data_IF_539855062634
#
_entry.id   IF_539855062634
#
_cell.length_a   1.000
_cell.length_b   1.000
_cell.length_c   1.000
_cell.angle_alpha   90.00
_cell.angle_beta   90.00
_cell.angle_gamma   90.00
#
_symmetry.space_group_name_H-M   'P 1'
#
loop_
_entity.id
_entity.type
_entity.pdbx_description
1 polymer ?
#
# COMPACT_ATOMS: atom_id res chain seq x y z
N UNK A 1 -3.68 3.26 13.79
CA UNK A 1 -3.67 4.08 13.46
C UNK A 1 -4.36 4.68 12.26
N UNK A 2 -4.25 5.95 12.60
CA UNK A 2 -5.75 6.67 11.54
C UNK A 2 -5.72 8.16 11.49
N UNK A 3 -6.21 8.52 10.07
CA UNK A 3 -6.07 10.04 9.56
C UNK A 3 -4.94 10.68 9.70
N UNK A 4 -3.47 10.90 9.43
CA UNK A 4 -2.64 10.81 9.77
C UNK A 4 -2.15 11.47 7.98
N UNK A 5 -1.65 12.40 7.38
CA UNK A 5 -1.82 13.19 6.15
C UNK A 5 -0.86 12.49 4.97
N UNK A 6 0.74 12.10 5.85
CA UNK A 6 1.32 11.43 4.85
C UNK A 6 1.32 9.48 5.17
N UNK A 7 0.94 9.02 6.02
CA UNK A 7 0.88 7.64 6.29
C UNK A 7 0.33 7.46 7.37
N UNK A 8 -0.20 6.44 7.84
CA UNK A 8 -0.31 5.75 9.31
C UNK A 8 0.44 4.63 9.87
N UNK A 9 1.32 3.74 8.72
CA UNK A 9 2.42 3.23 9.23
C UNK A 9 3.60 3.60 8.37
N UNK A 10 5.21 4.14 9.30
CA UNK A 10 5.98 3.89 8.33
C UNK A 10 7.16 3.29 8.83
N UNK A 11 7.74 2.29 8.28
CA UNK A 11 8.66 1.45 8.82
C UNK A 11 9.76 1.31 7.60
N UNK A 12 10.62 2.22 8.02
CA UNK A 12 11.88 3.04 7.40
C UNK A 12 13.00 2.14 8.40
N UNK A 13 14.02 1.16 7.25
CA UNK A 13 14.98 0.67 8.16
C UNK A 13 14.92 -0.52 9.28
N UNK A 14 13.39 -0.80 9.18
CA UNK A 14 13.22 -1.37 10.30
C UNK A 14 13.41 -3.01 10.12
N UNK A 15 13.57 -3.51 11.49
CA UNK A 15 14.32 -5.29 11.20
C UNK A 15 13.32 -5.67 12.41
N UNK A 16 13.09 -7.09 12.09
CA UNK A 16 12.20 -7.90 13.25
C UNK A 16 11.15 -6.92 13.87
N UNK A 17 10.13 -6.79 13.20
CA UNK A 17 9.05 -6.33 13.54
C UNK A 17 7.88 -7.13 13.31
N UNK A 18 7.36 -7.02 14.18
CA UNK A 18 6.06 -7.88 13.86
C UNK A 18 4.36 -7.00 14.34
N UNK A 19 3.32 -6.97 13.52
CA UNK A 19 2.28 -6.10 13.71
C UNK A 19 0.84 -6.98 13.28
N UNK A 20 -0.04 -7.29 14.40
CA UNK A 20 -0.90 -7.63 14.11
C UNK A 20 -2.36 -6.72 14.26
N UNK A 21 -3.51 -7.34 13.36
CA UNK A 21 -4.76 -6.33 13.37
C UNK A 21 -4.35 -4.85 13.34
N UNK A 22 -3.68 -4.19 12.34
CA UNK A 22 -3.42 -3.52 11.87
C UNK A 22 -4.44 -2.51 11.22
N UNK A 23 -5.58 -1.49 11.72
CA UNK A 23 -6.83 -0.91 11.49
C UNK A 23 -6.00 0.32 11.19
N UNK A 24 -6.20 1.27 9.94
CA UNK A 24 -6.11 2.04 9.41
C UNK A 24 -7.19 3.09 8.43
N UNK A 25 -7.25 4.43 8.70
CA UNK A 25 -8.40 5.04 7.56
C UNK A 25 -7.22 6.01 7.35
N UNK A 26 -7.59 6.74 5.98
CA UNK A 26 -7.01 8.03 5.45
C UNK A 26 -7.85 8.68 5.80
N UNK A 27 -7.30 10.40 5.88
CA UNK A 27 -8.32 11.42 6.22
C UNK A 27 -9.18 11.96 5.82
N UNK A 28 -10.18 11.76 6.02
CA UNK A 28 -11.11 12.53 5.24
C UNK A 28 -11.53 13.36 4.29
N UNK A 29 -10.27 14.10 4.52
CA UNK A 29 -10.60 15.37 3.48
C UNK A 29 -9.74 14.96 2.53
N UNK A 30 -8.77 14.54 2.26
CA UNK A 30 -7.97 14.09 1.20
C UNK A 30 -8.67 13.40 -0.04
N UNK A 31 -7.96 13.32 -1.60
CA UNK A 31 -8.06 12.79 -2.49
C UNK A 31 -9.01 13.93 -3.45
N UNK A 32 -9.86 13.39 -4.43
CA UNK A 32 -10.37 14.11 -5.41
C UNK A 32 -11.40 15.21 -4.79
N UNK A 33 -11.14 16.63 -5.02
CA UNK A 33 -12.09 18.03 -4.79
C UNK A 33 -11.03 18.72 -3.66
N UNK A 34 -10.23 18.05 -3.33
CA UNK A 34 -9.51 18.43 -1.66
C UNK A 34 -8.51 19.56 -2.61
N UNK A 35 -8.46 20.63 -1.65
CA UNK A 35 -8.37 22.16 -1.75
C UNK A 35 -6.55 21.83 -2.25
N UNK A 36 -5.95 20.75 -1.44
CA UNK A 36 -4.63 20.56 -1.22
C UNK A 36 -4.01 19.06 -1.01
N UNK A 37 -3.27 18.73 -2.29
CA UNK A 37 -2.93 17.38 -2.22
C UNK A 37 -1.71 17.02 -1.65
N UNK A 38 -1.35 16.13 -0.92
CA UNK A 38 -0.22 15.40 -0.36
C UNK A 38 1.26 15.37 -0.99
N UNK A 39 2.35 15.96 -0.82
CA UNK A 39 2.58 16.04 1.00
C UNK A 39 2.10 17.10 1.13
N UNK A 40 1.37 18.10 0.98
CA UNK A 40 0.52 19.33 2.24
C UNK A 40 -0.07 19.22 2.85
N UNK A 41 0.05 19.62 4.26
CA UNK A 41 0.59 20.72 4.39
C UNK A 41 1.92 20.90 4.78
N UNK A 42 2.09 19.44 4.56
CA UNK A 42 3.77 19.12 4.80
C UNK A 42 5.35 19.30 3.84
N UNK A 43 4.52 19.50 2.80
CA UNK A 43 5.73 20.12 1.64
C UNK A 43 6.94 20.94 1.99
N UNK A 44 7.09 21.70 3.37
CA UNK A 44 8.36 22.43 3.55
C UNK A 44 9.16 21.81 4.72
N UNK A 45 8.19 20.75 5.48
CA UNK A 45 9.00 20.05 6.88
C UNK A 45 9.30 18.60 6.92
N UNK A 46 9.12 17.90 5.40
CA UNK A 46 9.55 16.73 5.29
C UNK A 46 10.49 16.50 5.33
N UNK A 47 11.03 15.02 6.26
CA UNK A 47 12.50 15.23 6.53
C UNK A 47 12.34 13.79 5.34
N UNK A 48 14.08 13.25 5.38
CA UNK A 48 14.18 12.28 4.39
C UNK A 48 13.36 10.76 4.82
N UNK A 49 13.00 10.77 5.88
CA UNK A 49 11.50 8.99 5.54
C UNK A 49 10.42 9.58 5.08
N UNK A 50 10.06 11.03 4.74
CA UNK A 50 8.64 10.94 4.55
C UNK A 50 8.35 10.80 3.17
N UNK A 51 6.97 10.57 2.75
CA UNK A 51 6.46 10.25 1.03
C UNK A 51 6.30 12.01 0.69
N UNK A 52 7.12 12.23 -0.67
CA UNK A 52 6.99 13.48 -1.33
C UNK A 52 5.87 13.20 -1.72
N UNK A 53 5.58 11.71 -2.36
CA UNK A 53 4.65 11.70 -3.78
C UNK A 53 5.16 11.98 -4.88
N UNK A 54 6.31 11.86 -5.26
CA UNK A 54 6.77 12.62 -6.43
C UNK A 54 6.83 11.18 -7.77
N UNK A 55 6.41 10.05 -7.30
CA UNK A 55 5.72 9.03 -7.90
C UNK A 55 4.27 9.10 -8.11
N UNK A 56 3.47 10.15 -8.06
CA UNK A 56 2.31 10.62 -8.81
C UNK A 56 2.33 11.44 -9.55
N UNK A 57 1.88 11.71 -10.58
CA UNK A 57 1.19 13.31 -11.20
C UNK A 57 1.07 14.19 -10.09
N UNK A 58 1.51 15.37 -10.39
CA UNK A 58 1.08 16.40 -9.65
C UNK A 58 -0.35 16.80 -9.04
N UNK A 59 -1.35 16.38 -10.23
CA UNK A 59 -2.95 16.53 -10.39
C UNK A 59 -3.79 14.98 -10.05
N UNK A 60 -2.91 14.16 -9.76
CA UNK A 60 -3.58 12.94 -9.39
C UNK A 60 -3.97 12.93 -8.28
N UNK A 61 -5.28 13.35 -7.68
CA UNK A 61 -5.58 13.25 -6.18
C UNK A 61 -5.70 12.16 -5.41
N UNK A 62 -6.15 11.13 -6.25
CA UNK A 62 -6.10 9.32 -5.79
C UNK A 62 -4.98 8.62 -5.51
N UNK A 63 -4.22 9.10 -5.94
CA UNK A 63 -2.34 9.06 -5.75
C UNK A 63 -1.42 9.44 -4.83
N UNK A 64 -2.07 11.28 -4.54
CA UNK A 64 -1.62 11.65 -3.81
C UNK A 64 -2.49 12.04 -2.12
N UNK A 65 -2.25 10.69 -1.64
CA UNK A 65 -3.42 10.07 -0.62
C UNK A 65 -2.00 9.90 0.57
N UNK A 66 -2.65 10.20 1.72
CA UNK A 66 -1.96 8.97 2.84
C UNK A 66 -1.62 7.50 2.74
N UNK A 67 -0.36 7.12 2.74
CA UNK A 67 -0.33 5.53 2.65
C UNK A 67 -0.55 5.05 3.95
N UNK A 68 -1.36 3.86 3.58
CA UNK A 68 -1.17 3.31 4.99
C UNK A 68 -0.51 2.64 5.87
N UNK A 69 0.19 2.02 4.84
CA UNK A 69 1.63 1.41 5.39
C UNK A 69 2.77 1.65 3.87
N UNK A 70 4.13 2.62 4.21
CA UNK A 70 5.26 2.65 3.91
C UNK A 70 6.26 1.94 4.24
N UNK A 71 7.13 1.15 3.42
CA UNK A 71 8.12 0.53 3.73
C UNK A 71 8.94 0.46 2.93
N UNK A 72 10.64 0.94 3.52
CA UNK A 72 11.82 1.34 2.77
C UNK A 72 12.68 0.45 3.63
N UNK A 73 13.73 0.05 2.90
CA UNK A 73 14.97 -0.69 3.42
C UNK A 73 14.40 -1.60 4.51
N UNK A 74 13.65 -2.06 4.74
CA UNK A 74 12.99 -2.94 6.29
C UNK A 74 13.55 -4.51 5.81
N UNK A 75 13.64 -5.25 7.05
CA UNK A 75 13.64 -6.90 6.67
C UNK A 75 12.87 -7.35 7.93
N UNK A 76 12.34 -8.70 7.73
CA UNK A 76 11.82 -9.26 8.52
C UNK A 76 10.63 -8.77 9.74
N UNK A 77 9.78 -7.93 8.77
CA UNK A 77 8.29 -7.95 8.86
C UNK A 77 7.53 -8.47 8.55
N UNK A 78 6.58 -8.74 9.99
CA UNK A 78 5.46 -9.80 10.06
C UNK A 78 4.06 -9.28 10.26
N UNK A 79 4.00 -9.18 9.19
CA UNK A 79 2.16 -7.80 9.29
C UNK A 79 0.54 -8.89 9.16
N UNK A 80 0.17 -8.90 10.02
CA UNK A 80 -1.17 -10.22 10.20
C UNK A 80 -1.77 -9.51 10.24
N UNK A 81 -3.17 -9.08 9.18
CA UNK A 81 -4.50 -8.98 9.51
C UNK A 81 -4.79 -7.77 9.49
N UNK A 82 -4.01 -6.90 8.01
CA UNK A 82 -4.26 -5.83 7.69
C UNK A 82 -5.98 -5.16 7.29
N UNK A 83 -5.96 -4.21 7.69
CA UNK A 83 -7.27 -3.68 7.89
C UNK A 83 -7.84 -2.17 7.20
N UNK A 84 -7.69 -1.96 5.85
CA UNK A 84 -6.94 -0.21 5.76
C UNK A 84 -8.23 0.51 4.64
N UNK A 85 -8.83 1.68 4.97
CA UNK A 85 -9.96 1.85 4.33
C UNK A 85 -9.82 3.38 3.72
N UNK A 86 -10.45 3.44 2.96
CA UNK A 86 -10.97 5.09 2.23
C UNK A 86 -12.44 4.57 2.00
N UNK A 87 -12.75 5.95 3.02
CA UNK A 87 -14.35 6.02 3.14
C UNK A 87 -15.12 7.17 2.39
N UNK A 88 -13.80 8.10 1.90
CA UNK A 88 -14.17 9.78 1.66
C UNK A 88 -13.10 10.25 0.49
N UNK A 89 -14.01 11.21 -0.45
CA UNK A 89 -12.86 12.39 -0.64
C UNK A 89 -13.67 13.51 -1.02
N UNK A 90 -12.76 14.53 -0.05
CA UNK A 90 -12.66 16.26 0.35
C UNK A 90 -13.81 15.72 1.41
N UNK A 91 -13.74 14.87 2.49
CA UNK A 91 -15.35 14.85 3.04
C UNK A 91 -16.59 14.58 2.40
N UNK A 92 -16.34 14.05 1.51
CA UNK A 92 -17.42 13.51 0.59
C UNK A 92 -18.09 11.93 0.83
N UNK A 93 -18.38 11.34 1.79
CA UNK A 93 -18.67 9.77 1.48
C UNK A 93 -19.10 9.55 0.68
N UNK A 94 -19.45 8.11 0.67
CA UNK A 94 -20.31 7.05 -0.52
C UNK A 94 -18.58 7.15 -2.24
N UNK A 95 -17.48 6.64 -1.09
CA UNK A 95 -16.52 6.50 -1.81
C UNK A 95 -16.81 4.55 -2.38
N UNK A 96 -17.49 4.64 -3.68
CA UNK A 96 -18.18 3.40 -4.00
C UNK A 96 -17.69 3.33 -5.11
N UNK A 97 -16.06 1.88 -5.22
CA UNK A 97 -15.39 1.83 -5.95
C UNK A 97 -13.90 2.45 -5.77
N UNK A 98 -12.82 2.40 -6.56
CA UNK A 98 -11.48 3.14 -5.98
C UNK A 98 -11.20 4.41 -5.60
N UNK A 99 -11.12 4.58 -4.52
CA UNK A 99 -11.28 6.50 -4.26
C UNK A 99 -9.85 6.74 -3.53
N UNK A 100 -8.84 5.73 -3.73
CA UNK A 100 -7.45 6.05 -3.48
C UNK A 100 -6.06 4.75 -3.88
N UNK A 101 -5.15 5.30 -4.44
CA UNK A 101 -4.25 4.28 -6.14
C UNK A 101 -3.79 3.72 -5.00
N UNK A 102 -2.81 3.57 -3.95
CA UNK A 102 -2.19 2.62 -3.34
C UNK A 102 -2.63 2.86 -1.60
N UNK A 103 -2.43 1.13 -1.38
CA UNK A 103 -2.61 1.14 -0.05
C UNK A 103 -1.03 1.55 0.94
N UNK A 104 -0.34 0.00 0.32
CA UNK A 104 0.75 -0.32 0.82
C UNK A 104 1.80 0.21 -0.23
N UNK A 105 2.66 0.70 0.38
CA UNK A 105 3.80 1.06 -0.84
C UNK A 105 5.31 0.43 -0.26
N UNK A 106 6.16 -0.52 -0.75
CA UNK A 106 7.06 -1.17 -0.80
C UNK A 106 8.31 -0.19 -1.89
N UNK A 107 8.91 0.42 -1.57
CA UNK A 107 9.95 1.12 -1.82
C UNK A 107 11.47 0.70 -2.11
N UNK A 108 11.69 0.19 -1.04
CA UNK A 108 12.49 -1.00 -1.10
C UNK A 108 12.29 -1.93 0.29
N UNK A 109 13.14 -3.28 -0.16
CA UNK A 109 13.51 -4.39 1.09
C UNK A 109 14.92 -4.69 1.46
N UNK A 110 15.46 -4.78 2.45
CA UNK A 110 16.46 -5.15 2.82
C UNK A 110 16.35 -6.21 3.25
N UNK A 111 15.21 -7.53 3.10
CA UNK A 111 15.21 -8.82 3.32
C UNK A 111 13.70 -8.93 3.23
N UNK A 112 13.32 -10.12 4.03
CA UNK A 112 12.17 -10.50 4.01
C UNK A 112 10.66 -9.57 4.28
N UNK A 113 9.71 -9.35 3.37
CA UNK A 113 8.29 -8.52 4.11
C UNK A 113 7.19 -9.39 4.10
N UNK A 114 6.67 -9.81 4.53
CA UNK A 114 5.60 -10.64 4.92
C UNK A 114 4.24 -10.10 4.97
N UNK A 115 3.09 -10.07 4.22
CA UNK A 115 1.94 -9.35 4.70
C UNK A 115 0.61 -10.85 4.55
N UNK A 116 0.19 -11.14 5.47
CA UNK A 116 -1.11 -12.18 5.65
C UNK A 116 -2.20 -11.39 5.81
N UNK A 117 -3.53 -11.84 5.21
CA UNK A 117 -5.08 -11.16 5.06
C UNK A 117 -5.00 -9.81 5.76
N UNK A 118 -4.50 -8.90 4.74
CA UNK A 118 -4.42 -7.60 3.97
C UNK A 118 -5.85 -7.20 3.10
N UNK A 119 -6.83 -6.56 3.70
CA UNK A 119 -7.77 -6.54 3.46
C UNK A 119 -8.05 -4.70 3.19
N UNK A 120 -8.61 -4.42 2.20
CA UNK A 120 -8.56 -3.18 1.82
C UNK A 120 -9.95 -2.77 1.50
N UNK A 121 -10.20 -1.46 1.49
CA UNK A 121 -11.83 -0.50 1.01
C UNK A 121 -11.82 0.47 0.04
N UNK A 122 -11.62 0.56 -1.38
CA UNK A 122 -11.59 0.97 -1.74
C UNK A 122 -10.27 1.80 -2.30
N UNK A 123 -9.71 1.10 -2.60
CA UNK A 123 -7.93 0.92 -3.12
C UNK A 123 -7.73 0.30 -4.79
N UNK A 124 -7.00 0.85 -5.36
CA UNK A 124 -7.08 0.50 -6.66
C UNK A 124 -5.41 -0.59 -6.25
N UNK A 125 -4.47 -0.28 -5.79
CA UNK A 125 -3.45 -1.31 -5.48
C UNK A 125 -3.19 -1.75 -4.21
N UNK A 126 -3.52 -2.86 -3.74
CA UNK A 126 -3.27 -2.54 -2.41
C UNK A 126 -1.85 -3.08 -1.98
N UNK A 127 -1.25 -3.42 -3.22
CA UNK A 127 0.72 -3.17 -2.93
C UNK A 127 1.26 -2.72 -4.32
N UNK A 128 1.93 -1.43 -3.89
CA UNK A 128 2.31 -1.09 -5.05
C UNK A 128 4.05 -1.03 -4.86
N UNK A 129 4.81 -2.03 -5.17
CA UNK A 129 6.43 -2.65 -5.27
C UNK A 129 7.32 -1.40 -6.23
N UNK A 130 7.60 -0.88 -5.69
CA UNK A 130 8.37 0.43 -6.54
C UNK A 130 7.52 1.02 -7.80
N UNK A 131 7.38 0.60 -8.59
CA UNK A 131 6.42 1.11 -9.53
C UNK A 131 5.50 0.18 -10.14
N UNK A 132 5.69 -1.21 -9.83
CA UNK A 132 4.70 -2.25 -10.20
C UNK A 132 3.32 -1.52 -9.58
N UNK A 133 2.06 -2.02 -9.95
CA UNK A 133 0.85 -2.62 -8.53
C UNK A 133 1.42 -4.57 -8.33
N UNK A 134 1.54 -5.08 -7.53
CA UNK A 134 2.16 -6.13 -7.14
C UNK A 134 0.41 -6.78 -7.06
N UNK A 135 -0.39 -5.83 -6.62
CA UNK A 135 -1.58 -6.76 -5.84
C UNK A 135 -2.81 -5.50 -6.53
N UNK A 136 -3.68 -5.85 -6.79
CA UNK A 136 -4.80 -5.06 -6.99
C UNK A 136 -6.19 -5.59 -6.72
N UNK A 137 -7.05 -4.28 -6.53
CA UNK A 137 -8.38 -5.08 -5.64
C UNK A 137 -9.34 -5.79 -6.53
N UNK A 138 -9.06 -5.46 -7.90
CA UNK A 138 -10.06 -5.62 -8.98
C UNK A 138 -9.65 -7.02 -9.08
N UNK A 139 -8.09 -7.37 -8.76
CA UNK A 139 -7.85 -9.19 -9.11
C UNK A 139 -8.55 -9.81 -7.58
N UNK A 140 -8.92 -9.15 -6.73
CA UNK A 140 -8.53 -9.43 -5.43
C UNK A 140 -9.75 -9.15 -4.61
N UNK A 141 -10.98 -9.67 -5.06
CA UNK A 141 -12.27 -9.02 -4.53
C UNK A 141 -12.51 -9.82 -3.28
N UNK A 142 -12.76 -8.87 -1.94
CA UNK A 142 -13.27 -9.25 -1.24
C UNK A 142 -14.63 -8.99 -0.99
N UNK A 143 -15.73 -9.51 0.32
CA UNK A 143 -16.89 -8.84 0.26
C UNK A 143 -17.43 -7.56 0.39
N UNK A 144 -16.34 -6.62 1.13
CA UNK A 144 -16.52 -5.75 1.42
C UNK A 144 -15.12 -4.23 1.10
N UNK A 145 -14.78 -5.13 -0.34
CA UNK A 145 -13.38 -4.36 -1.11
C UNK A 145 -12.31 -5.28 -1.72
N UNK A 146 -11.68 -5.51 -1.24
CA UNK A 146 -10.54 -6.38 -1.40
C UNK A 146 -9.79 -7.02 -0.24
N UNK A 147 -8.93 -8.52 -1.05
CA UNK A 147 -8.17 -9.04 0.35
C UNK A 147 -7.49 -9.65 -0.32
N UNK A 148 -6.24 -9.82 -0.11
CA UNK A 148 -4.93 -10.22 0.06
C UNK A 148 -4.65 -11.12 1.09
N UNK A 149 -4.69 -12.69 0.74
CA UNK A 149 -4.53 -13.67 1.92
C UNK A 149 -3.00 -13.80 1.64
N UNK A 150 -2.15 -13.61 1.23
CA UNK A 150 -0.37 -13.33 1.64
C UNK A 150 -0.17 -12.84 0.63
N UNK A 151 1.39 -12.25 0.82
CA UNK A 151 1.99 -11.56 -0.19
C UNK A 151 3.81 -11.81 0.73
N UNK A 152 4.35 -12.42 -0.10
CA UNK A 152 5.50 -13.14 0.58
C UNK A 152 6.40 -11.99 -0.48
N UNK A 153 7.63 -11.42 0.04
CA UNK A 153 8.13 -10.40 -0.23
C UNK A 153 9.22 -11.17 0.16
N UNK A 154 10.96 -11.34 -0.71
CA UNK A 154 12.27 -11.85 -0.55
C UNK A 154 13.39 -10.88 -0.69
N UNK A 155 13.70 -10.23 -0.03
CA UNK A 155 14.90 -9.41 -0.89
C UNK A 155 15.73 -10.10 -1.19
N UNK A 156 16.35 -10.30 -2.33
CA UNK A 156 16.58 -11.23 -3.19
C UNK A 156 18.21 -10.04 -3.17
N UNK A 157 19.54 -10.67 -2.70
CA UNK A 157 20.59 -10.67 -2.18
C UNK A 157 21.15 -12.11 -3.15
N UNK A 158 21.27 -12.03 -4.15
CA UNK A 158 21.72 -12.75 -5.42
C UNK A 158 21.21 -13.40 -6.74
N UNK A 159 21.45 -12.92 -7.80
CA UNK A 159 20.92 -13.55 -9.15
C UNK A 159 20.85 -15.15 -9.22
N UNK A 160 19.20 -15.46 -10.23
CA UNK A 160 19.87 -16.07 -10.88
C UNK A 160 19.24 -16.19 -12.13
N UNK A 161 19.52 -15.69 -13.47
CA UNK A 161 19.43 -14.77 -14.47
C UNK A 161 18.60 -15.87 -15.45
N UNK A 162 17.43 -16.13 -15.12
CA UNK A 162 16.37 -16.64 -16.61
C UNK A 162 16.09 -15.50 -17.39
N UNK A 163 16.78 -15.56 -18.37
CA UNK A 163 16.16 -14.08 -19.47
C UNK A 163 15.37 -13.95 -20.70
N UNK A 164 14.30 -14.59 -19.59
CA UNK A 164 12.91 -13.91 -19.70
C UNK A 164 12.71 -12.36 -19.61
N UNK A 165 12.23 -11.39 -20.03
CA UNK A 165 12.13 -9.69 -20.00
C UNK A 165 11.02 -9.49 -19.69
N UNK A 166 9.91 -10.75 -19.41
CA UNK A 166 8.35 -10.72 -18.77
C UNK A 166 8.75 -11.20 -17.05
N UNK A 167 10.03 -12.07 -16.86
CA UNK A 167 9.96 -12.40 -15.54
C UNK A 167 10.63 -11.61 -14.42
N UNK A 168 9.71 -10.83 -13.41
CA UNK A 168 10.08 -9.82 -11.86
C UNK A 168 10.56 -11.51 -11.72
N UNK A 169 11.84 -11.33 -11.13
CA UNK A 169 12.08 -12.17 -10.56
C UNK A 169 12.29 -11.63 -8.85
N UNK A 170 11.29 -12.11 -8.17
CA UNK A 170 11.55 -11.78 -6.55
C UNK A 170 10.35 -11.38 -5.78
N UNK A 171 8.87 -12.19 -6.51
CA UNK A 171 7.64 -12.30 -5.85
C UNK A 171 6.79 -13.32 -6.08
N UNK A 172 6.74 -14.53 -5.12
CA UNK A 172 6.18 -15.51 -5.43
C UNK A 172 5.09 -16.09 -4.68
N UNK A 173 3.90 -16.10 -4.71
CA UNK A 173 2.86 -16.49 -4.32
C UNK A 173 2.21 -15.13 -3.38
N UNK A 174 1.18 -14.84 -4.96
CA UNK A 174 -0.29 -14.06 -4.17
C UNK A 174 -1.05 -15.46 -4.32
N UNK A 175 -1.45 -15.85 -3.68
CA UNK A 175 -2.63 -17.01 -2.93
C UNK A 175 -3.79 -16.85 -3.18
N UNK A 176 -4.49 -16.20 -4.27
CA UNK A 176 -5.59 -15.93 -4.61
C UNK A 176 -6.87 -16.82 -3.98
N UNK A 177 -7.19 -16.34 -2.73
CA UNK A 177 -8.63 -16.77 -2.73
C UNK A 177 -9.69 -16.59 -2.98
N UNK A 178 -9.47 -16.92 -4.72
CA UNK A 178 -10.44 -16.96 -5.08
C UNK A 178 -11.67 -17.58 -4.47
N UNK A 179 -13.26 -16.60 -4.89
CA UNK A 179 -14.24 -17.64 -3.91
C UNK A 179 -14.66 -18.50 -5.01
N UNK A 180 -14.60 -19.70 -4.04
CA UNK A 180 -14.84 -20.83 -4.09
C UNK A 180 -16.74 -20.62 -4.35
N UNK A 181 -16.79 -20.73 -5.36
CA UNK A 181 -18.28 -20.73 -6.09
C UNK A 181 -19.42 -21.60 -5.04
N UNK A 182 -20.38 -20.70 -4.56
CA UNK A 182 -22.03 -21.34 -4.48
C UNK A 182 -22.40 -20.56 -5.92
#
# INVERSE_FOLDING_TARGET
MEHHTLYQYNFEYAQNVFSAFQQSETPYWQGWGSPDLAPAPWSSNLIASDPNFSNCDPSDAGCRMALFERIRGSSDLFLYGGCVWAFFNNNNGGCNGDCQANAVRILSSAGSVYLYGTNVKAISNIVLENTVAAAKESDNYGGWGGVVAAYLHDGSNGGSGDGNPNVVTGSRILLLLRRAGC
#
